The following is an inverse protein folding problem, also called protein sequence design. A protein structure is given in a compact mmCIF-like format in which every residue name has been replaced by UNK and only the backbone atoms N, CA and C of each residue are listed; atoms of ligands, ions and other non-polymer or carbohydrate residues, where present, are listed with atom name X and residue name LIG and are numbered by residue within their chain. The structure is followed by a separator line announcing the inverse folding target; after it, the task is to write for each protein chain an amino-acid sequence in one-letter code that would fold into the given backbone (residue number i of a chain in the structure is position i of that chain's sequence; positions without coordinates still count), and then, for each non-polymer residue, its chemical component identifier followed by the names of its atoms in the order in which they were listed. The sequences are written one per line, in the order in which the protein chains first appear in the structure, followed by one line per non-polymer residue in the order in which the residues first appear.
data_IF_181013719839
#
_entry.id   IF_181013719839
#
_cell.length_a   1.000
_cell.length_b   1.000
_cell.length_c   1.000
_cell.angle_alpha   90.00
_cell.angle_beta   90.00
_cell.angle_gamma   90.00
#
_symmetry.space_group_name_H-M   'P 1'
#
loop_
_entity.id
_entity.type
_entity.pdbx_description
1 polymer ?
#
# COMPACT_ATOMS: atom_id res chain seq x y z
N UNK A 1 -1.96 6.18 17.24
CA UNK A 1 -1.05 5.09 16.69
C UNK A 1 -1.16 4.71 15.91
N UNK A 2 0.54 4.12 15.51
CA UNK A 2 1.25 4.02 14.09
C UNK A 2 0.90 2.47 13.67
N UNK A 3 0.14 2.01 12.54
CA UNK A 3 -0.27 0.50 12.08
C UNK A 3 0.64 0.35 10.93
N UNK A 4 1.82 -0.90 11.19
CA UNK A 4 2.73 -1.18 10.49
C UNK A 4 2.72 -2.21 10.00
N UNK A 5 2.86 -2.89 8.81
CA UNK A 5 2.76 -4.03 8.02
C UNK A 5 4.07 -4.38 7.47
N UNK A 6 4.16 -5.28 6.89
CA UNK A 6 5.15 -5.63 5.46
C UNK A 6 4.72 -5.78 4.11
N UNK A 7 5.66 -5.74 3.24
CA UNK A 7 5.30 -6.10 1.75
C UNK A 7 4.51 -7.72 1.64
N UNK A 8 5.14 -8.33 2.20
CA UNK A 8 4.61 -9.81 2.35
C UNK A 8 3.48 -9.71 2.40
N UNK A 9 2.77 -9.24 3.80
CA UNK A 9 1.73 -9.33 4.52
C UNK A 9 0.47 -8.69 3.62
N UNK A 10 1.57 -7.19 3.16
CA UNK A 10 0.10 -6.89 2.43
C UNK A 10 -0.43 -7.56 1.19
N UNK A 11 0.96 -8.17 0.06
CA UNK A 11 0.44 -8.68 -0.50
C UNK A 11 -0.28 -10.52 -0.33
N UNK A 12 -0.26 -10.52 0.76
CA UNK A 12 -1.35 -11.86 1.18
C UNK A 12 -2.61 -11.81 1.76
N UNK A 13 -2.49 -10.48 2.00
CA UNK A 13 -4.26 -9.81 2.04
C UNK A 13 -4.63 -9.08 0.78
N UNK A 14 -3.85 -8.87 -0.22
CA UNK A 14 -4.65 -8.66 -1.50
C UNK A 14 -4.77 -8.81 -2.00
N UNK A 15 -6.31 -9.19 -2.77
CA UNK A 15 -7.06 -9.62 -3.77
C UNK A 15 -6.10 -9.71 -4.70
N UNK A 16 -5.84 -11.05 -5.32
CA UNK A 16 -4.94 -11.27 -6.71
C UNK A 16 -5.39 -10.62 -7.89
N UNK A 17 -6.81 -10.59 -7.92
CA UNK A 17 -7.10 -10.35 -9.10
C UNK A 17 -7.58 -8.32 -9.49
N UNK A 18 -8.30 -8.05 -8.50
CA UNK A 18 -8.48 -6.80 -8.30
C UNK A 18 -7.78 -5.47 -7.13
N UNK A 19 -6.80 -6.33 -6.32
CA UNK A 19 -5.86 -5.40 -5.69
C UNK A 19 -4.97 -4.96 -6.29
N UNK A 20 -3.89 -4.82 -6.02
CA UNK A 20 -2.75 -4.47 -6.18
C UNK A 20 -1.56 -3.51 -5.04
N UNK A 21 -0.36 -4.04 -4.92
CA UNK A 21 0.62 -3.62 -3.83
C UNK A 21 2.08 -3.21 -5.28
N UNK A 22 2.29 -1.69 -4.88
CA UNK A 22 2.89 -1.16 -5.98
C UNK A 22 3.77 -0.37 -4.96
N UNK A 23 5.52 -1.25 -5.50
CA UNK A 23 6.17 -0.16 -4.84
C UNK A 23 6.88 1.10 -5.45
N UNK A 24 6.59 2.66 -4.99
CA UNK A 24 7.18 3.72 -5.75
C UNK A 24 8.47 4.35 -4.88
N UNK A 25 9.62 4.41 -5.09
CA UNK A 25 10.76 4.74 -4.05
C UNK A 25 10.31 4.35 -3.17
N UNK A 26 10.64 5.37 -2.01
CA UNK A 26 10.20 4.65 -0.53
C UNK A 26 9.17 4.47 0.03
N UNK A 27 8.27 4.52 -1.22
CA UNK A 27 6.61 4.47 -0.81
C UNK A 27 6.49 3.09 -1.38
N UNK A 28 5.37 2.05 -0.91
CA UNK A 28 3.95 1.73 -1.50
C UNK A 28 2.67 1.88 -1.13
N UNK A 29 2.11 1.71 -2.94
CA UNK A 29 0.94 2.22 -2.95
C UNK A 29 0.00 0.49 -2.64
N UNK A 30 -1.14 0.71 -1.79
CA UNK A 30 -2.25 -0.44 -1.89
C UNK A 30 -3.50 0.16 -2.28
N UNK A 31 -3.97 -0.83 -3.07
CA UNK A 31 -5.84 -1.12 -3.45
C UNK A 31 -5.91 -1.87 -3.63
N UNK A 32 -7.43 -2.15 -3.13
CA UNK A 32 -8.32 -3.82 -3.15
C UNK A 32 -9.48 -3.20 -3.29
N UNK A 33 -10.34 -4.28 -3.61
CA UNK A 33 -11.58 -4.41 -3.86
C UNK A 33 -12.27 -4.25 -2.29
N UNK A 34 -13.25 -3.40 -2.45
CA UNK A 34 -13.76 -3.11 -1.05
C UNK A 34 -15.45 -4.35 -0.59
N UNK A 35 -15.84 -4.97 0.46
CA UNK A 35 -17.02 -5.44 0.33
C UNK A 35 -18.63 -4.61 -0.24
N UNK A 36 -18.35 -3.09 -0.48
CA UNK A 36 -19.29 -2.43 -1.34
C UNK A 36 -19.00 -2.27 -3.01
N UNK A 37 -17.63 -3.00 -3.36
CA UNK A 37 -17.56 -2.84 -4.57
C UNK A 37 -16.84 -1.48 -5.39
N UNK A 38 -16.45 -1.02 -4.57
CA UNK A 38 -15.66 -0.27 -4.67
C UNK A 38 -14.34 -0.17 -4.77
N UNK A 39 -12.96 0.66 -4.62
CA UNK A 39 -11.69 0.59 -4.39
C UNK A 39 -11.34 1.34 -3.06
N UNK A 40 -10.02 0.70 -2.13
CA UNK A 40 -9.36 1.41 -1.60
C UNK A 40 -8.55 1.96 -1.90
N UNK A 41 -7.71 3.19 -1.28
CA UNK A 41 -6.20 3.48 -1.28
C UNK A 41 -5.67 3.88 -0.11
N UNK A 42 -4.44 3.40 0.26
CA UNK A 42 -3.44 3.46 1.17
C UNK A 42 -2.05 3.97 1.20
N UNK A 43 -1.20 4.73 1.74
CA UNK A 43 0.34 4.91 1.11
C UNK A 43 0.65 4.19 2.41
N UNK A 44 1.76 3.57 2.10
CA UNK A 44 2.32 3.38 3.46
C UNK A 44 4.09 3.68 2.54
N UNK A 45 5.08 3.89 3.84
CA UNK A 45 6.64 4.40 3.78
C UNK A 45 7.02 3.21 4.39
N UNK A 46 8.96 3.30 3.86
CA UNK A 46 9.18 2.64 4.69
C UNK A 46 9.98 2.85 6.69
N UNK A 47 9.96 2.03 7.39
CA UNK A 47 10.21 2.73 8.71
C UNK A 47 11.71 2.25 8.30
N UNK A 48 11.77 1.14 7.86
CA UNK A 48 13.19 0.25 7.84
C UNK A 48 14.19 0.31 6.49
N UNK A 49 14.93 0.62 6.18
CA UNK A 49 15.64 0.88 4.73
C UNK A 49 16.08 -0.21 4.37
N UNK A 50 15.75 -1.00 3.22
CA UNK A 50 15.68 -1.77 2.67
C UNK A 50 17.74 -2.23 2.36
N UNK A 51 18.00 -1.49 1.80
CA UNK A 51 19.11 -0.97 1.34
C UNK A 51 20.52 -1.54 2.87
N UNK A 52 19.96 -0.42 3.47
CA UNK A 52 20.70 -0.87 5.10
C UNK A 52 20.33 -2.05 5.74
N UNK A 53 18.93 -2.95 5.41
CA UNK A 53 19.37 -3.81 6.34
C UNK A 53 19.78 -4.58 5.45
N UNK A 54 19.38 -5.29 4.33
CA UNK A 54 20.00 -6.15 3.35
C UNK A 54 19.27 -7.48 3.18
N UNK A 55 18.57 -6.83 4.07
CA UNK A 55 17.20 -8.16 4.02
C UNK A 55 16.28 -7.89 2.65
N UNK A 56 15.96 -7.12 1.99
CA UNK A 56 14.93 -6.91 0.88
C UNK A 56 13.82 -6.24 1.43
N UNK A 57 12.59 -6.14 1.10
CA UNK A 57 12.04 -5.39 0.97
C UNK A 57 10.63 -6.30 1.81
N UNK A 58 11.07 -7.67 1.48
CA UNK A 58 9.96 -8.49 2.33
C UNK A 58 10.05 -8.39 4.15
N UNK A 59 11.41 -8.25 4.51
CA UNK A 59 11.70 -8.05 5.58
C UNK A 59 11.05 -6.69 6.62
N UNK A 60 11.37 -5.67 5.60
CA UNK A 60 11.10 -4.03 6.06
C UNK A 60 9.92 -4.12 6.48
N UNK A 61 9.61 -3.19 7.73
CA UNK A 61 8.43 -2.81 7.71
C UNK A 61 7.39 -1.54 7.37
N UNK A 62 6.47 -1.83 7.21
CA UNK A 62 5.80 -0.37 6.46
C UNK A 62 4.95 0.27 7.63
N UNK A 63 4.99 1.56 7.64
CA UNK A 63 3.97 2.42 8.00
C UNK A 63 3.04 3.12 7.06
N UNK A 64 2.02 3.25 7.63
CA UNK A 64 0.27 3.68 7.13
C UNK A 64 0.80 4.89 7.39
N UNK A 65 1.00 5.76 6.39
CA UNK A 65 0.85 7.55 6.32
C UNK A 65 -0.45 7.93 5.65
N UNK A 66 -1.31 7.65 4.92
CA UNK A 66 -2.35 7.93 4.67
C UNK A 66 -3.22 6.93 4.22
N UNK A 67 -4.64 7.54 3.97
CA UNK A 67 -5.67 6.49 3.71
C UNK A 67 -6.87 7.06 3.26
N UNK A 68 -7.19 7.10 2.06
CA UNK A 68 -8.74 7.28 1.63
C UNK A 68 -9.81 7.31 2.30
N UNK A 69 -10.51 8.04 2.72
CA UNK A 69 -11.74 7.73 3.38
C UNK A 69 -12.78 7.36 2.53
N UNK A 70 -13.02 7.65 1.00
CA UNK A 70 -13.48 7.07 0.23
C UNK A 70 -13.14 6.40 -0.72
N UNK A 71 -14.22 5.38 -1.29
CA UNK A 71 -14.13 4.68 -2.60
C UNK A 71 -13.65 4.88 -3.90
N UNK A 72 -12.81 4.36 -4.56
CA UNK A 72 -12.74 4.86 -5.73
C UNK A 72 -13.25 3.83 -6.95
N UNK A 73 -13.44 4.84 -7.88
CA UNK A 73 -14.36 3.57 -8.78
C UNK A 73 -13.69 2.05 -9.51
N UNK A 74 -12.15 2.32 -9.91
CA UNK A 74 -10.94 1.63 -10.31
C UNK A 74 -10.25 1.61 -9.41
N UNK A 75 -9.24 1.14 -9.97
CA UNK A 75 -7.95 0.71 -8.96
C UNK A 75 -6.85 2.18 -9.56
N UNK A 76 -7.13 2.11 -11.25
CA UNK A 76 -6.71 3.10 -11.50
C UNK A 76 -6.68 5.01 -11.23
N UNK A 77 -8.00 4.99 -9.98
CA UNK A 77 -8.01 6.15 -9.75
C UNK A 77 -7.61 5.80 -8.65
N UNK A 78 -7.56 4.65 -7.63
CA UNK A 78 -6.84 4.14 -6.32
C UNK A 78 -5.52 4.90 -6.27
N UNK A 79 -4.41 4.43 -7.13
CA UNK A 79 -3.33 4.37 -7.53
C UNK A 79 -3.34 5.98 -7.98
N UNK A 80 -3.95 6.81 -8.65
CA UNK A 80 -4.08 8.37 -8.64
C UNK A 80 -3.60 9.21 -7.13
N UNK A 81 -4.75 8.55 -6.28
CA UNK A 81 -4.80 9.01 -5.79
C UNK A 81 -3.44 8.55 -4.47
N UNK A 82 -2.78 7.81 -4.45
CA UNK A 82 -1.86 8.14 -3.79
C UNK A 82 -0.74 8.55 -4.44
N UNK A 83 -0.53 8.71 -5.41
CA UNK A 83 0.22 8.84 -6.32
C UNK A 83 0.54 10.76 -5.59
N UNK A 84 -1.14 11.53 -5.52
CA UNK A 84 -0.90 12.89 -5.45
C UNK A 84 -0.63 13.27 -3.83
N UNK A 85 0.06 12.30 -2.75
CA UNK A 85 -0.15 12.05 -1.43
C UNK A 85 0.96 12.54 -0.86
N UNK A 86 1.57 13.76 -0.32
CA UNK A 86 2.58 14.05 -0.01
C UNK A 86 3.53 13.55 1.31
#
# INVERSE_FOLDING_TARGET
MDIFTTMEHLSMETNPTYGAVIKYGDRVFHTDLTWKGGFSARVYEFVDDPEETGLGDIECRLSLIAEAKEEFKDSGHAIEWCMRQK
#
